data_IF_775312324411
#
_entry.id   IF_775312324411
#
_cell.length_a   1.000
_cell.length_b   1.000
_cell.length_c   1.000
_cell.angle_alpha   90.00
_cell.angle_beta   90.00
_cell.angle_gamma   90.00
#
_symmetry.space_group_name_H-M   'P 1'
#
loop_
_entity.id
_entity.type
_entity.pdbx_description
1 polymer ?
#
# COMPACT_ATOMS: atom_id res chain seq x y z
N UNK A 1 -21.53 11.44 7.55
CA UNK A 1 -21.00 12.13 6.36
C UNK A 1 -19.31 12.15 6.51
N UNK A 2 -19.01 11.17 5.48
CA UNK A 2 -17.82 10.74 5.27
C UNK A 2 -17.08 11.81 4.98
N UNK A 3 -16.32 12.93 4.94
CA UNK A 3 -15.81 13.75 4.38
C UNK A 3 -14.39 13.36 3.37
N UNK A 4 -14.67 12.86 2.05
CA UNK A 4 -13.25 12.86 1.34
C UNK A 4 -12.34 13.91 1.63
N UNK A 5 -11.02 13.37 1.62
CA UNK A 5 -10.20 14.31 1.82
C UNK A 5 -9.99 15.40 0.50
N UNK A 6 -10.10 16.71 0.92
CA UNK A 6 -9.88 17.67 0.19
C UNK A 6 -8.37 17.91 -0.16
N UNK A 7 -8.28 17.18 -1.40
CA UNK A 7 -6.85 16.65 -2.17
C UNK A 7 -7.07 18.32 -2.52
N UNK A 8 -5.81 19.58 -1.96
CA UNK A 8 -5.89 20.57 -2.44
C UNK A 8 -5.40 20.37 -4.16
N UNK A 9 -5.25 21.53 -5.07
CA UNK A 9 -5.33 21.24 -6.17
C UNK A 9 -4.12 21.58 -6.97
N UNK A 10 -3.12 22.11 -6.32
CA UNK A 10 -1.63 22.28 -6.42
C UNK A 10 -0.63 20.91 -5.83
N UNK A 11 -1.15 20.01 -5.27
CA UNK A 11 0.18 19.30 -4.65
C UNK A 11 0.87 18.69 -5.58
N UNK A 12 1.01 18.36 -6.88
CA UNK A 12 1.47 17.13 -7.90
C UNK A 12 1.26 16.35 -7.69
N UNK A 13 1.84 15.33 -8.28
CA UNK A 13 2.12 13.69 -8.06
C UNK A 13 2.16 13.13 -7.05
N UNK A 14 3.98 13.98 -6.60
CA UNK A 14 3.81 12.95 -5.16
C UNK A 14 3.15 13.41 -3.84
N UNK A 15 2.81 14.95 -3.70
CA UNK A 15 1.83 15.28 -2.71
C UNK A 15 0.57 14.62 -2.51
N UNK A 16 -0.19 14.41 -3.95
CA UNK A 16 -1.03 13.65 -3.92
C UNK A 16 -1.05 11.99 -3.51
N UNK A 17 0.22 11.46 -3.85
CA UNK A 17 0.57 10.05 -3.04
C UNK A 17 0.59 10.42 -1.71
N UNK A 18 1.69 10.77 -1.39
CA UNK A 18 1.87 11.31 -0.20
C UNK A 18 0.66 11.44 0.93
N UNK A 19 -0.19 12.05 0.51
CA UNK A 19 -1.56 12.26 1.23
C UNK A 19 -2.77 10.80 0.90
N UNK A 20 -2.52 9.99 0.55
CA UNK A 20 -2.64 8.52 0.61
C UNK A 20 -1.81 7.84 1.33
N UNK A 21 -0.54 7.70 1.63
CA UNK A 21 -0.11 6.90 2.66
C UNK A 21 -0.56 7.75 3.57
N UNK A 22 -0.74 9.00 4.21
CA UNK A 22 -1.07 9.66 5.33
C UNK A 22 -2.39 9.37 5.50
N UNK A 23 -3.35 9.16 4.65
CA UNK A 23 -5.03 8.84 5.12
C UNK A 23 -4.66 7.39 5.69
N UNK A 24 -4.30 6.25 4.52
CA UNK A 24 -3.97 4.89 5.19
C UNK A 24 -3.56 4.67 6.70
N UNK A 25 -2.27 5.38 7.07
CA UNK A 25 -2.33 5.28 8.30
C UNK A 25 -2.63 6.29 9.24
N UNK A 26 -3.53 7.12 9.24
CA UNK A 26 -3.92 7.79 10.17
C UNK A 26 -5.54 7.28 10.19
N UNK A 27 -6.41 6.71 9.07
CA UNK A 27 -7.55 6.49 9.31
C UNK A 27 -8.10 5.13 10.33
N UNK A 28 -8.70 4.74 11.16
CA UNK A 28 -9.20 3.53 11.98
C UNK A 28 -10.28 3.11 11.00
N UNK A 29 -10.50 4.11 9.67
CA UNK A 29 -11.33 2.81 8.88
C UNK A 29 -10.98 1.99 8.26
N UNK A 30 -11.81 0.89 8.42
CA UNK A 30 -11.22 -0.54 7.34
C UNK A 30 -11.14 -0.22 5.87
N UNK A 31 -12.75 0.11 5.75
CA UNK A 31 -13.26 0.50 4.21
C UNK A 31 -12.19 1.86 3.87
N UNK A 32 -11.96 2.91 4.74
CA UNK A 32 -11.32 4.07 4.22
C UNK A 32 -9.49 3.33 3.85
N UNK A 33 -9.25 2.42 4.36
CA UNK A 33 -8.01 1.69 4.34
C UNK A 33 -8.15 0.87 2.67
N UNK A 34 -9.08 -0.15 2.70
CA UNK A 34 -8.99 -0.99 1.83
C UNK A 34 -9.39 0.06 0.36
N UNK A 35 -9.93 1.63 0.71
CA UNK A 35 -10.19 2.10 -0.60
C UNK A 35 -9.11 3.32 -1.17
N UNK A 36 -8.10 2.83 0.14
CA UNK A 36 -6.64 4.14 -0.27
C UNK A 36 -5.41 3.38 -0.92
N UNK A 37 -5.48 1.93 0.06
CA UNK A 37 -4.81 0.70 -0.81
C UNK A 37 -4.88 0.23 -2.17
N UNK A 38 -6.07 0.08 -2.49
CA UNK A 38 -6.59 -0.04 -3.65
C UNK A 38 -6.12 1.17 -4.80
N UNK A 39 -6.61 1.92 -4.19
CA UNK A 39 -5.75 3.66 -5.09
C UNK A 39 -4.79 3.64 -5.40
N UNK A 40 -3.43 3.32 -4.32
CA UNK A 40 -2.00 3.19 -4.66
C UNK A 40 -1.71 1.90 -5.39
N UNK A 41 -2.58 0.93 -5.04
CA UNK A 41 -2.21 0.01 -5.74
C UNK A 41 -2.13 0.14 -7.62
N UNK A 42 -3.15 0.97 -7.94
CA UNK A 42 -3.96 1.11 -8.87
C UNK A 42 -2.36 2.27 -9.64
N UNK A 43 -1.83 3.14 -8.31
CA UNK A 43 -0.55 4.32 -8.88
C UNK A 43 0.89 3.21 -9.17
N UNK A 44 0.34 1.84 -8.64
CA UNK A 44 1.73 1.17 -8.75
C UNK A 44 1.56 0.50 -10.22
N UNK A 45 0.39 0.18 -10.74
CA UNK A 45 0.47 -0.18 -11.97
C UNK A 45 1.13 0.64 -13.35
N UNK A 46 1.88 1.65 -12.64
CA UNK A 46 2.74 2.83 -14.06
C UNK A 46 3.66 3.02 -13.39
N UNK A 47 5.14 2.55 -14.56
CA UNK A 47 6.00 2.76 -13.85
C UNK A 47 6.69 3.91 -13.72
N UNK A 48 6.36 5.31 -14.17
CA UNK A 48 6.78 6.76 -13.98
C UNK A 48 6.28 6.83 -12.40
N UNK A 49 4.93 6.11 -12.06
CA UNK A 49 5.03 6.28 -10.02
C UNK A 49 6.30 5.70 -9.46
N UNK A 50 6.89 4.87 -10.00
CA UNK A 50 7.75 3.99 -9.10
C UNK A 50 8.70 4.86 -8.17
N UNK A 51 8.95 5.99 -8.74
CA UNK A 51 10.23 6.76 -8.24
C UNK A 51 9.80 7.65 -6.83
N UNK A 52 8.42 8.00 -7.34
CA UNK A 52 7.49 8.44 -5.97
C UNK A 52 6.73 7.53 -4.95
N UNK A 53 6.66 6.38 -5.48
CA UNK A 53 6.34 5.00 -4.13
C UNK A 53 7.35 4.67 -3.77
N UNK A 54 8.52 4.78 -4.05
CA UNK A 54 9.92 4.01 -3.59
C UNK A 54 10.13 5.64 -2.64
N UNK A 55 9.94 6.92 -2.69
CA UNK A 55 10.35 8.15 -2.13
C UNK A 55 9.48 8.26 -0.93
N UNK A 56 8.10 7.68 -1.14
CA UNK A 56 7.40 7.53 0.12
C UNK A 56 6.80 6.12 0.81
N UNK A 57 8.10 5.17 0.70
CA UNK A 57 8.18 3.90 0.82
C UNK A 57 6.87 3.43 1.14
N UNK A 58 5.79 3.26 0.32
CA UNK A 58 4.61 2.39 -0.42
C UNK A 58 5.37 0.84 -0.50
N UNK A 59 5.99 1.00 -0.95
CA UNK A 59 6.58 -1.00 -1.05
C UNK A 59 6.78 -1.66 0.20
N UNK A 60 6.57 -0.93 1.31
CA UNK A 60 6.78 -1.41 3.05
C UNK A 60 5.34 -1.18 3.22
N UNK A 61 4.62 -0.32 2.80
CA UNK A 61 3.33 -0.53 2.97
C UNK A 61 2.73 -1.76 2.82
N UNK A 62 3.16 -2.23 1.62
CA UNK A 62 2.03 -2.91 0.68
C UNK A 62 2.31 -4.05 1.61
N UNK A 63 4.07 -4.38 1.89
CA UNK A 63 4.46 -5.57 2.91
C UNK A 63 3.69 -5.99 3.97
N UNK A 64 3.71 -4.65 4.31
CA UNK A 64 2.92 -4.63 6.15
C UNK A 64 1.58 -4.92 6.11
N UNK A 65 0.82 -4.39 4.79
CA UNK A 65 -0.59 -5.30 4.33
C UNK A 65 -0.72 -6.49 4.47
N UNK A 66 0.61 -6.75 3.72
CA UNK A 66 0.10 -8.44 3.41
C UNK A 66 0.22 -9.72 4.76
N UNK A 67 0.20 -8.88 5.96
CA UNK A 67 0.34 -9.05 7.42
C UNK A 67 -1.08 -8.81 8.21
N UNK A 68 -2.35 -8.14 7.42
CA UNK A 68 -2.93 -7.82 8.31
C UNK A 68 -4.33 -9.16 8.37
N UNK A 69 -5.09 -9.13 8.41
CA UNK A 69 -6.61 -10.37 8.73
C UNK A 69 -7.34 -9.59 7.78
N UNK A 70 -7.36 -8.92 7.31
CA UNK A 70 -8.28 -7.94 6.28
C UNK A 70 -7.50 -8.54 4.81
N UNK A 71 -8.36 -9.66 4.48
CA UNK A 71 -7.94 -10.07 2.88
C UNK A 71 -8.35 -9.78 1.94
N UNK A 72 -9.26 -8.98 2.22
CA UNK A 72 -8.98 -7.32 0.67
C UNK A 72 -7.95 -6.52 1.03
N UNK A 73 -7.15 -6.18 1.82
CA UNK A 73 -5.94 -5.52 1.83
C UNK A 73 -4.78 -6.29 1.49
N UNK A 74 -5.09 -7.57 1.96
CA UNK A 74 -3.63 -8.54 1.43
C UNK A 74 -4.16 -8.49 -0.03
N UNK A 75 -5.25 -8.43 -0.85
CA UNK A 75 -5.55 -8.99 -2.15
C UNK A 75 -5.15 -7.30 -2.95
N UNK A 76 -5.07 -6.68 -2.37
CA UNK A 76 -4.57 -5.09 -3.23
C UNK A 76 -2.96 -5.49 -2.91
N UNK A 77 -2.80 -5.80 -1.44
CA UNK A 77 -0.78 -5.66 -1.49
C UNK A 77 -0.55 -6.36 -2.61
N UNK A 78 -0.80 -7.86 -3.00
CA UNK A 78 -0.19 -8.95 -3.68
C UNK A 78 -0.55 -8.29 -5.32
N UNK A 79 -1.58 -7.82 -5.64
CA UNK A 79 -2.39 -7.55 -6.79
C UNK A 79 -1.25 -5.94 -7.14
N UNK A 80 -0.56 -4.66 -6.28
CA UNK A 80 0.64 -4.41 -6.22
C UNK A 80 1.75 -4.49 -6.54
N UNK A 81 2.27 -5.66 -6.16
CA UNK A 81 3.61 -6.28 -6.44
C UNK A 81 3.80 -7.67 -7.24
N UNK A 82 3.28 -7.81 -8.07
CA UNK A 82 3.45 -9.51 -8.28
C UNK A 82 3.76 -9.29 -9.77
N UNK A 83 3.48 -8.15 -10.94
CA UNK A 83 4.16 -8.41 -12.06
C UNK A 83 6.04 -7.70 -12.00
N UNK A 84 6.52 -7.64 -11.48
CA UNK A 84 7.78 -7.85 -11.93
C UNK A 84 9.03 -7.65 -10.77
N UNK A 85 8.94 -8.36 -9.66
CA UNK A 85 10.24 -8.11 -8.59
C UNK A 85 10.13 -9.61 -7.83
N UNK A 86 10.99 -10.50 -8.65
CA UNK A 86 11.47 -12.04 -8.27
C UNK A 86 11.97 -11.67 -6.60
N UNK A 87 12.53 -10.64 -6.32
CA UNK A 87 13.01 -10.74 -5.33
C UNK A 87 12.00 -10.46 -3.55
N UNK A 88 10.96 -9.98 -3.83
CA UNK A 88 9.58 -9.82 -3.08
C UNK A 88 9.16 -10.82 -2.38
N UNK A 89 8.81 -12.01 -3.14
CA UNK A 89 8.65 -13.27 -2.90
C UNK A 89 9.92 -13.97 -1.66
N UNK A 90 10.89 -14.05 -2.06
CA UNK A 90 11.65 -14.37 -1.21
C UNK A 90 11.35 -13.59 0.43
N UNK A 91 11.53 -12.64 0.46
CA UNK A 91 11.22 -11.76 1.27
C UNK A 91 9.66 -12.07 2.45
N UNK A 92 9.13 -12.08 1.37
CA UNK A 92 7.93 -12.93 1.55
C UNK A 92 7.62 -14.36 2.54
N UNK A 93 8.42 -15.07 1.77
CA UNK A 93 8.37 -16.36 2.08
C UNK A 93 9.52 -16.65 3.77
N UNK A 94 10.11 -15.87 3.82
CA UNK A 94 11.22 -15.30 5.24
C UNK A 94 9.92 -14.56 6.28
N UNK A 95 9.42 -13.60 5.93
CA UNK A 95 8.70 -13.18 6.62
C UNK A 95 7.38 -13.96 7.49
N UNK A 96 6.55 -14.55 6.35
CA UNK A 96 5.51 -15.95 7.07
C UNK A 96 6.02 -16.91 7.32
N UNK A 97 7.24 -17.41 7.15
CA UNK A 97 8.21 -18.65 8.14
C UNK A 97 8.80 -17.88 9.33
N UNK A 98 8.80 -16.67 9.47
CA UNK A 98 9.57 -16.03 10.57
C UNK A 98 8.30 -15.78 11.57
N UNK A 99 6.83 -15.91 10.86
CA UNK A 99 5.48 -15.69 11.83
C UNK A 99 5.07 -17.05 11.88
N UNK A 100 5.04 -17.78 11.33
CA UNK A 100 4.77 -19.26 11.87
C UNK A 100 5.69 -20.25 12.76
N UNK A 101 6.08 -19.73 13.24
CA UNK A 101 6.86 -19.95 14.89
C UNK A 101 6.63 -19.19 16.11
N UNK A 102 5.94 -18.66 16.77
CA UNK A 102 5.63 -18.37 17.66
C UNK A 102 4.49 -19.80 18.30
N UNK A 103 4.85 -20.10 19.25
CA UNK A 103 3.91 -20.90 20.10
C UNK A 103 2.94 -20.49 20.72
#
# INVERSE_FOLDING_TARGET
MSQKPKVEPHVGRLGYLQALVTEFQETESQNAKEQVLANLANFAYDPSNYQYLRQLQVLDLFLDSLSEENETLVEFAIGAGMEDLPDICATFAVHMLSKSHLP
#
